data_IF_266355203702
#
_entry.id   IF_266355203702
#
_cell.length_a   1.000
_cell.length_b   1.000
_cell.length_c   1.000
_cell.angle_alpha   90.00
_cell.angle_beta   90.00
_cell.angle_gamma   90.00
#
_symmetry.space_group_name_H-M   'P 1'
#
loop_
_entity.id
_entity.type
_entity.pdbx_description
1 polymer ?
#
# COMPACT_ATOMS: atom_id res chain seq x y z
N UNK A 1 56.09 22.06 -53.97
CA UNK A 1 54.86 21.36 -53.48
C UNK A 1 55.68 20.39 -53.10
N UNK A 2 55.05 20.56 -51.80
CA UNK A 2 55.81 19.61 -50.61
C UNK A 2 53.61 19.31 -50.39
N UNK A 3 53.27 17.58 -50.66
CA UNK A 3 52.35 17.42 -50.08
C UNK A 3 52.76 16.76 -48.56
N UNK A 4 52.13 17.26 -47.67
CA UNK A 4 52.58 16.88 -46.28
C UNK A 4 50.75 15.46 -46.07
N UNK A 5 51.79 14.62 -45.78
CA UNK A 5 50.79 13.34 -45.60
C UNK A 5 50.02 13.14 -44.16
N UNK A 6 48.94 13.36 -43.44
CA UNK A 6 48.70 13.35 -41.80
C UNK A 6 48.67 11.50 -41.55
N UNK A 7 49.78 11.36 -40.44
CA UNK A 7 49.69 9.86 -39.88
C UNK A 7 48.47 9.47 -39.84
N UNK A 8 48.09 8.64 -40.14
CA UNK A 8 47.16 7.20 -39.46
C UNK A 8 46.15 7.55 -38.00
N UNK A 9 44.67 7.39 -38.11
CA UNK A 9 43.77 6.88 -37.30
C UNK A 9 44.28 5.80 -36.91
N UNK A 10 44.62 6.26 -35.30
CA UNK A 10 44.27 4.77 -34.67
C UNK A 10 43.08 3.94 -34.32
N UNK A 11 42.33 3.07 -34.95
CA UNK A 11 41.53 2.13 -34.85
C UNK A 11 41.57 1.91 -33.65
N UNK A 12 39.91 1.96 -32.50
CA UNK A 12 39.95 1.62 -31.42
C UNK A 12 40.06 0.38 -31.66
N UNK A 13 40.24 -0.73 -30.44
CA UNK A 13 40.14 -1.81 -30.38
C UNK A 13 38.87 -2.72 -31.04
N UNK A 14 39.31 -3.75 -31.92
CA UNK A 14 37.34 -4.34 -31.69
C UNK A 14 37.53 -5.41 -30.43
N UNK A 15 35.99 -4.76 -29.78
CA UNK A 15 36.02 -5.43 -28.64
C UNK A 15 35.38 -6.75 -29.03
N UNK A 16 36.46 -7.41 -28.09
CA UNK A 16 36.00 -9.44 -28.37
C UNK A 16 35.02 -9.85 -28.01
N UNK A 17 34.27 -10.97 -28.87
CA UNK A 17 33.50 -11.81 -28.61
C UNK A 17 32.60 -11.89 -27.30
N UNK A 18 32.28 -11.38 -26.59
CA UNK A 18 31.40 -11.72 -25.36
C UNK A 18 30.84 -13.35 -25.31
N UNK A 19 31.12 -14.24 -24.61
CA UNK A 19 30.68 -15.55 -24.56
C UNK A 19 29.05 -15.80 -23.94
N UNK A 20 28.44 -16.09 -24.64
CA UNK A 20 27.20 -15.99 -24.51
C UNK A 20 26.75 -16.61 -22.72
N UNK A 21 25.88 -15.95 -21.39
CA UNK A 21 25.93 -15.84 -20.61
C UNK A 21 25.00 -17.19 -20.26
N UNK A 22 25.62 -17.95 -19.27
CA UNK A 22 25.16 -19.36 -18.92
C UNK A 22 23.64 -18.91 -18.36
N UNK A 23 22.69 -20.02 -18.45
CA UNK A 23 21.54 -20.11 -18.38
C UNK A 23 21.83 -20.79 -16.78
N UNK A 24 21.27 -20.45 -15.86
CA UNK A 24 20.82 -21.12 -14.63
C UNK A 24 19.72 -21.89 -14.42
N UNK A 25 20.10 -23.04 -13.58
CA UNK A 25 18.49 -23.92 -13.63
C UNK A 25 17.62 -23.33 -12.99
N UNK A 26 17.70 -22.14 -11.75
CA UNK A 26 16.63 -21.52 -11.43
C UNK A 26 16.42 -20.04 -11.59
N UNK A 27 16.39 -20.03 -13.54
CA UNK A 27 16.35 -18.52 -13.91
C UNK A 27 14.74 -18.51 -14.27
N UNK A 28 14.16 -16.91 -14.38
CA UNK A 28 13.03 -16.80 -14.35
C UNK A 28 12.85 -17.24 -16.27
N UNK A 29 11.95 -17.94 -16.57
CA UNK A 29 11.24 -18.29 -18.02
C UNK A 29 10.24 -17.61 -18.05
N UNK A 30 9.89 -16.36 -19.26
CA UNK A 30 8.24 -16.29 -19.55
C UNK A 30 7.71 -17.27 -20.06
N UNK A 31 6.30 -16.94 -19.43
CA UNK A 31 5.19 -17.89 -19.48
C UNK A 31 5.09 -17.91 -21.29
N UNK A 32 5.03 -17.21 -21.82
CA UNK A 32 5.30 -17.55 -23.43
C UNK A 32 5.81 -18.71 -24.04
N UNK A 33 7.45 -18.79 -23.24
CA UNK A 33 7.99 -19.59 -23.68
C UNK A 33 7.82 -20.84 -22.70
N UNK A 34 6.91 -20.92 -21.36
CA UNK A 34 6.11 -22.30 -20.74
C UNK A 34 5.03 -22.70 -21.54
N UNK A 35 4.26 -21.95 -21.99
CA UNK A 35 3.00 -22.05 -22.89
C UNK A 35 2.85 -23.10 -24.05
N UNK A 36 4.13 -22.52 -24.79
CA UNK A 36 4.74 -23.36 -25.76
C UNK A 36 5.47 -25.07 -25.46
N UNK A 37 5.41 -24.92 -24.07
CA UNK A 37 5.95 -26.56 -23.64
C UNK A 37 4.60 -27.24 -23.22
N UNK A 38 3.95 -26.57 -22.52
CA UNK A 38 2.55 -26.97 -22.05
C UNK A 38 1.24 -26.74 -22.12
N UNK A 39 1.13 -26.79 -23.60
CA UNK A 39 0.00 -27.03 -24.21
C UNK A 39 0.03 -28.53 -25.01
N UNK A 40 0.01 -29.23 -23.89
CA UNK A 40 -0.13 -30.78 -23.95
C UNK A 40 -0.58 -31.38 -22.86
N UNK A 41 -0.59 -30.86 -21.85
CA UNK A 41 -1.02 -31.21 -20.30
C UNK A 41 -2.30 -30.55 -19.50
N UNK A 42 -2.90 -30.17 -19.60
CA UNK A 42 -4.11 -29.47 -18.73
C UNK A 42 -5.45 -29.36 -19.36
N UNK A 43 -6.40 -29.86 -19.74
CA UNK A 43 -7.86 -29.95 -19.71
C UNK A 43 -7.98 -30.07 -18.53
N UNK A 44 -8.02 -29.08 -17.81
CA UNK A 44 -9.10 -29.43 -16.33
C UNK A 44 -9.88 -28.91 -16.57
N UNK A 45 -10.82 -29.52 -16.53
CA UNK A 45 -12.55 -29.52 -16.82
C UNK A 45 -13.40 -28.66 -16.11
N UNK A 46 -12.53 -27.12 -15.31
CA UNK A 46 -13.26 -26.11 -14.82
C UNK A 46 -12.88 -24.68 -15.36
N UNK A 47 -14.27 -24.04 -15.88
CA UNK A 47 -13.97 -22.80 -16.63
C UNK A 47 -13.31 -21.95 -15.65
N UNK A 48 -13.03 -21.97 -14.48
CA UNK A 48 -12.52 -21.47 -13.10
C UNK A 48 -10.81 -20.97 -13.52
N UNK A 49 -10.52 -19.85 -13.15
CA UNK A 49 -8.87 -19.74 -13.14
C UNK A 49 -8.23 -19.94 -11.86
N UNK A 50 -7.39 -20.93 -11.64
CA UNK A 50 -6.42 -20.88 -10.97
C UNK A 50 -6.01 -19.62 -9.91
N UNK A 51 -5.62 -19.61 -8.42
CA UNK A 51 -5.40 -18.97 -7.85
C UNK A 51 -4.00 -17.93 -8.29
N UNK A 52 -3.20 -19.19 -8.81
CA UNK A 52 -1.59 -18.28 -9.42
C UNK A 52 -2.05 -17.65 -10.49
N UNK A 53 -3.08 -17.63 -11.21
CA UNK A 53 -3.22 -17.21 -12.83
C UNK A 53 -4.53 -16.28 -12.23
N UNK A 54 -5.11 -16.04 -11.18
CA UNK A 54 -5.58 -14.81 -10.93
C UNK A 54 -4.42 -13.84 -10.21
N UNK A 55 -3.74 -14.27 -9.45
CA UNK A 55 -2.73 -13.66 -8.72
C UNK A 55 -1.80 -13.52 -9.57
N UNK A 56 -1.12 -13.70 -10.50
CA UNK A 56 -0.73 -13.00 -11.91
C UNK A 56 -1.24 -12.04 -12.37
N UNK A 57 -2.52 -11.97 -12.92
CA UNK A 57 -3.36 -11.07 -13.43
C UNK A 57 -3.31 -9.58 -12.58
N UNK A 58 -3.65 -10.07 -11.89
CA UNK A 58 -4.11 -8.96 -10.72
C UNK A 58 -2.86 -8.39 -10.52
N UNK A 59 -1.43 -8.63 -9.84
CA UNK A 59 -0.52 -8.25 -9.59
C UNK A 59 -0.31 -7.04 -11.55
N UNK A 60 -0.65 -7.52 -12.19
CA UNK A 60 -0.32 -6.98 -13.21
C UNK A 60 -0.98 -5.77 -13.57
N UNK A 61 -2.35 -5.69 -13.32
CA UNK A 61 -2.83 -4.62 -12.96
C UNK A 61 -2.75 -3.78 -12.05
N UNK A 62 -2.83 -4.37 -10.72
CA UNK A 62 -2.54 -3.63 -9.73
C UNK A 62 -1.05 -2.54 -10.40
N UNK A 63 0.15 -3.21 -10.74
CA UNK A 63 1.26 -2.52 -11.28
C UNK A 63 0.73 -1.64 -12.08
N UNK A 64 -0.68 -1.42 -13.03
CA UNK A 64 -0.78 -0.57 -14.06
C UNK A 64 -1.60 0.83 -13.60
N UNK A 65 -2.45 0.72 -11.84
CA UNK A 65 -3.63 1.22 -12.08
C UNK A 65 -2.99 3.05 -11.60
N UNK A 66 -3.78 3.54 -12.18
CA UNK A 66 -3.44 5.06 -12.26
C UNK A 66 -4.18 6.08 -12.16
N UNK A 67 -4.35 6.74 -11.77
CA UNK A 67 -5.84 7.62 -11.85
C UNK A 67 -6.64 7.88 -13.05
N UNK A 68 -5.66 7.78 -13.85
CA UNK A 68 -5.89 7.67 -15.59
C UNK A 68 -6.80 6.81 -15.70
N UNK A 69 -6.51 5.56 -15.60
CA UNK A 69 -6.79 3.76 -15.75
C UNK A 69 -7.12 3.64 -14.57
N UNK A 70 -7.92 4.45 -13.97
CA UNK A 70 -8.64 3.72 -12.53
C UNK A 70 -10.18 2.93 -12.67
N UNK A 71 -10.88 3.69 -13.17
CA UNK A 71 -12.23 2.96 -14.09
C UNK A 71 -12.03 1.94 -14.72
N UNK A 72 -11.07 1.64 -15.91
CA UNK A 72 -11.31 0.35 -16.77
C UNK A 72 -10.19 -0.63 -15.74
N UNK A 73 -9.65 -0.41 -14.87
CA UNK A 73 -8.69 -1.40 -14.21
C UNK A 73 -9.35 -1.71 -12.93
N UNK A 74 -9.89 -1.19 -12.10
CA UNK A 74 -10.73 -1.38 -11.25
C UNK A 74 -12.10 -2.03 -11.28
N UNK A 75 -12.51 -2.13 -12.51
CA UNK A 75 -13.39 -2.99 -13.69
C UNK A 75 -12.67 -4.24 -13.62
N UNK A 76 -11.70 -4.39 -14.51
CA UNK A 76 -11.02 -5.80 -14.77
C UNK A 76 -10.22 -6.43 -13.70
N UNK A 77 -10.02 -5.93 -12.61
CA UNK A 77 -9.69 -6.43 -10.82
C UNK A 77 -11.19 -6.93 -10.52
N UNK A 78 -12.02 -6.25 -11.08
CA UNK A 78 -13.43 -6.49 -9.79
C UNK A 78 -13.82 -8.03 -10.82
N UNK A 79 -13.72 -7.76 -12.19
CA UNK A 79 -14.16 -9.18 -12.44
C UNK A 79 -13.48 -10.61 -12.46
N UNK A 80 -12.01 -10.44 -11.75
CA UNK A 80 -11.74 -12.00 -11.48
C UNK A 80 -12.10 -11.67 -10.02
N UNK A 81 -12.23 -11.14 -9.45
CA UNK A 81 -12.84 -10.71 -7.91
C UNK A 81 -14.35 -11.78 -8.08
N UNK A 82 -15.35 -11.70 -9.13
CA UNK A 82 -16.65 -12.02 -9.48
C UNK A 82 -16.69 -13.20 -9.97
N UNK A 83 -15.32 -13.93 -10.04
CA UNK A 83 -14.86 -15.47 -10.35
C UNK A 83 -15.29 -16.27 -8.92
N UNK A 84 -15.91 -15.52 -7.45
CA UNK A 84 -16.44 -16.09 -6.36
C UNK A 84 -17.87 -16.15 -6.24
N UNK A 85 -18.22 -15.94 -7.26
CA UNK A 85 -19.61 -16.10 -7.40
C UNK A 85 -20.20 -17.81 -8.33
N UNK A 86 -19.12 -18.30 -8.75
CA UNK A 86 -18.55 -19.83 -8.77
C UNK A 86 -18.02 -20.35 -7.76
N UNK A 87 -17.79 -20.12 -6.70
CA UNK A 87 -17.00 -20.66 -5.99
C UNK A 87 -17.53 -20.46 -4.57
N UNK A 88 -17.32 -21.95 -3.77
CA UNK A 88 -18.08 -21.82 -2.31
C UNK A 88 -17.47 -21.20 -1.27
N UNK A 89 -16.15 -20.99 -1.84
CA UNK A 89 -15.13 -20.54 -0.54
C UNK A 89 -14.64 -19.04 -1.05
N UNK A 90 -15.01 -18.22 -1.80
CA UNK A 90 -14.89 -16.95 -1.76
C UNK A 90 -13.12 -16.84 -2.34
N UNK A 91 -12.19 -18.01 -2.83
CA UNK A 91 -11.22 -17.83 -2.87
C UNK A 91 -10.30 -16.88 -4.24
N UNK A 92 -11.03 -16.65 -5.20
CA UNK A 92 -10.95 -15.49 -5.95
C UNK A 92 -10.95 -13.69 -5.03
N UNK A 93 -11.96 -13.64 -4.64
CA UNK A 93 -12.24 -12.39 -3.66
C UNK A 93 -11.32 -11.89 -2.74
N UNK A 94 -11.18 -13.02 -1.78
CA UNK A 94 -9.72 -13.20 -0.98
C UNK A 94 -8.40 -12.46 -1.44
N UNK A 95 -8.08 -13.50 -2.49
CA UNK A 95 -6.78 -13.59 -3.45
C UNK A 95 -6.80 -11.82 -3.81
N UNK A 96 -7.54 -11.63 -4.35
CA UNK A 96 -7.56 -9.76 -5.17
C UNK A 96 -7.58 -9.17 -3.59
N UNK A 97 -8.68 -9.10 -2.67
CA UNK A 97 -8.36 -8.56 -1.72
C UNK A 97 -6.44 -8.23 -0.96
N UNK A 98 -5.95 -9.33 -0.80
CA UNK A 98 -4.67 -9.47 -0.08
C UNK A 98 -3.50 -8.79 -1.58
N UNK A 99 -4.03 -9.10 -2.50
CA UNK A 99 -2.76 -8.48 -3.19
C UNK A 99 -3.23 -6.87 -2.89
N UNK A 100 -4.28 -6.56 -2.92
CA UNK A 100 -4.48 -4.90 -2.97
C UNK A 100 -3.83 -4.36 -1.36
N UNK A 101 -4.11 -5.10 -0.63
CA UNK A 101 -3.60 -4.73 0.77
C UNK A 101 -2.33 -4.97 0.54
N UNK A 102 -1.03 -5.92 0.14
CA UNK A 102 0.13 -5.87 -0.08
C UNK A 102 0.48 -5.09 -0.62
N UNK A 103 -0.01 -4.57 -2.22
CA UNK A 103 0.03 -3.33 -2.49
C UNK A 103 0.29 -1.99 -1.92
N UNK A 104 -0.69 -1.84 -1.52
CA UNK A 104 -1.44 -0.39 -0.50
C UNK A 104 -0.29 -0.62 0.60
N UNK A 105 0.43 -1.38 1.64
CA UNK A 105 0.98 -1.27 2.56
C UNK A 105 2.53 -1.18 1.92
N UNK A 106 2.82 -1.19 0.76
CA UNK A 106 4.36 -1.38 -0.27
C UNK A 106 4.24 0.36 -0.65
N UNK A 107 3.01 0.87 -0.95
CA UNK A 107 2.91 2.14 -1.66
C UNK A 107 2.18 2.99 -0.95
N UNK A 108 2.39 3.35 0.37
CA UNK A 108 1.75 3.94 1.10
C UNK A 108 1.17 5.78 0.47
N UNK A 109 1.79 5.99 -0.67
CA UNK A 109 1.72 7.25 -0.69
C UNK A 109 0.73 7.19 -1.95
N UNK A 110 -0.07 6.03 -2.29
CA UNK A 110 -0.93 5.89 -3.24
C UNK A 110 -2.18 5.26 -2.39
N UNK A 111 -1.57 5.39 -0.65
CA UNK A 111 -3.20 4.48 -0.04
C UNK A 111 -4.50 4.81 -0.33
N UNK A 112 -4.66 6.48 -0.84
CA UNK A 112 -6.15 7.01 -1.24
C UNK A 112 -6.32 6.09 -2.56
N UNK A 113 -5.84 5.78 -3.74
CA UNK A 113 -5.69 5.26 -4.44
C UNK A 113 -6.34 3.48 -4.22
N UNK A 114 -6.07 3.05 -3.46
CA UNK A 114 -6.37 1.66 -3.16
C UNK A 114 -7.31 1.55 -2.53
N UNK A 115 -7.40 2.56 -1.12
CA UNK A 115 -8.84 2.78 -0.43
C UNK A 115 -9.92 3.15 -1.67
N UNK A 116 -10.01 3.96 -2.46
CA UNK A 116 -10.59 3.85 -3.56
C UNK A 116 -11.20 2.98 -4.45
N UNK A 117 -10.32 1.69 -4.69
CA UNK A 117 -10.44 0.48 -4.81
C UNK A 117 -10.78 -0.63 -4.50
N UNK A 118 -11.03 -0.70 -3.30
CA UNK A 118 -11.45 -1.16 -2.06
C UNK A 118 -13.21 -0.72 -1.91
N UNK A 119 -13.26 0.38 -1.93
CA UNK A 119 -14.27 1.12 -2.15
C UNK A 119 -15.35 0.85 -2.99
N UNK A 120 -14.35 0.67 -4.37
CA UNK A 120 -15.63 0.26 -5.68
C UNK A 120 -15.58 -0.74 -5.38
N UNK A 121 -14.73 -1.59 -5.19
CA UNK A 121 -15.08 -3.29 -5.21
C UNK A 121 -16.29 -3.48 -4.35
N UNK A 122 -16.49 -3.18 -3.00
CA UNK A 122 -17.21 -3.17 -1.94
C UNK A 122 -19.15 -2.68 -2.60
N UNK A 123 -18.83 -1.34 -3.42
CA UNK A 123 -20.07 -1.18 -3.97
C UNK A 123 -20.92 -1.88 -5.18
N UNK A 124 -20.10 -2.77 -5.57
CA UNK A 124 -20.10 -3.66 -7.19
C UNK A 124 -20.38 -4.94 -6.70
N UNK A 125 -20.28 -5.27 -5.29
CA UNK A 125 -20.64 -6.82 -4.58
C UNK A 125 -21.89 -7.16 -4.82
N UNK A 126 -22.28 -8.21 -5.62
CA UNK A 126 -23.29 -9.10 -5.84
C UNK A 126 -23.87 -9.83 -4.93
N UNK A 127 -25.11 -9.95 -3.88
CA UNK A 127 -25.35 -11.29 -3.11
C UNK A 127 -24.82 -12.80 -3.82
N UNK A 128 -24.64 -12.69 -5.01
CA UNK A 128 -24.37 -13.94 -5.74
C UNK A 128 -22.36 -14.64 -5.21
N UNK A 129 -22.32 -13.32 -4.74
CA UNK A 129 -20.78 -13.62 -4.39
C UNK A 129 -20.97 -14.01 -2.73
N UNK A 130 -20.73 -15.32 -2.29
CA UNK A 130 -20.68 -15.87 -1.09
C UNK A 130 -19.73 -16.48 -0.59
N UNK A 131 -19.25 -16.75 0.74
CA UNK A 131 -18.75 -17.87 1.26
C UNK A 131 -19.32 -18.38 2.58
N UNK A 132 -19.43 -19.79 1.72
CA UNK A 132 -19.67 -20.69 2.83
C UNK A 132 -19.27 -20.70 4.60
N UNK A 133 -18.23 -20.34 4.30
CA UNK A 133 -17.29 -20.90 5.37
C UNK A 133 -17.37 -19.61 6.47
N UNK A 134 -17.63 -18.74 6.29
CA UNK A 134 -18.45 -17.55 7.11
C UNK A 134 -19.84 -16.76 7.22
N UNK A 135 -20.22 -17.41 8.36
CA UNK A 135 -21.53 -16.94 8.55
C UNK A 135 -21.73 -16.32 9.28
N UNK A 136 -22.78 -15.05 8.82
CA UNK A 136 -23.45 -13.81 9.58
C UNK A 136 -24.30 -14.25 11.47
N UNK A 137 -24.42 -13.67 11.80
CA UNK A 137 -25.43 -12.76 13.38
C UNK A 137 -26.32 -14.16 13.15
N UNK A 138 -27.21 -14.27 11.89
CA UNK A 138 -28.04 -15.40 12.09
C UNK A 138 -27.78 -16.80 11.31
N UNK A 139 -26.64 -17.08 11.42
CA UNK A 139 -25.75 -18.00 10.95
C UNK A 139 -26.28 -18.65 9.37
N UNK A 140 -26.68 -17.80 8.53
CA UNK A 140 -26.25 -17.10 7.06
C UNK A 140 -25.05 -17.14 6.44
N UNK A 141 -24.62 -18.06 5.49
CA UNK A 141 -23.21 -17.61 4.59
C UNK A 141 -23.71 -16.17 4.45
N UNK A 142 -22.38 -15.67 4.44
CA UNK A 142 -21.90 -13.86 4.56
C UNK A 142 -21.75 -13.86 2.70
N UNK A 143 -22.65 -12.79 2.50
CA UNK A 143 -22.81 -12.71 0.78
C UNK A 143 -22.17 -10.91 0.57
N UNK A 144 -22.53 -10.96 -0.19
CA UNK A 144 -22.40 -9.67 -0.76
C UNK A 144 -20.92 -8.92 -0.40
N UNK A 145 -21.56 -7.23 0.64
CA UNK A 145 -20.95 -5.99 0.77
C UNK A 145 -20.77 -6.62 2.50
N UNK A 146 -21.33 -7.43 2.88
CA UNK A 146 -21.77 -7.59 4.32
C UNK A 146 -20.01 -8.81 4.67
N UNK A 147 -20.15 -9.58 3.30
CA UNK A 147 -18.58 -10.47 3.03
C UNK A 147 -17.34 -9.77 2.99
N UNK A 148 -17.74 -8.67 2.03
CA UNK A 148 -16.79 -8.02 1.43
C UNK A 148 -16.04 -7.13 2.76
N UNK A 149 -16.83 -6.60 3.65
CA UNK A 149 -16.45 -5.60 4.72
C UNK A 149 -16.02 -6.91 5.87
N UNK A 150 -15.92 -8.18 6.04
CA UNK A 150 -15.74 -9.40 7.13
C UNK A 150 -14.27 -9.53 6.29
N UNK A 151 -14.26 -9.84 5.35
CA UNK A 151 -12.96 -9.73 4.65
C UNK A 151 -11.63 -8.95 4.86
N UNK A 152 -12.33 -7.53 4.71
CA UNK A 152 -11.63 -6.23 4.66
C UNK A 152 -11.16 -6.38 6.05
N UNK A 153 -12.00 -7.03 7.11
CA UNK A 153 -11.50 -6.64 8.83
C UNK A 153 -10.92 -7.53 8.90
N UNK A 154 -10.92 -8.48 8.37
CA UNK A 154 -10.24 -9.94 9.04
C UNK A 154 -8.99 -9.29 8.58
N UNK A 155 -9.38 -8.75 7.16
CA UNK A 155 -7.30 -8.84 6.85
C UNK A 155 -6.68 -7.59 7.77
N UNK A 156 -6.96 -6.55 8.02
CA UNK A 156 -6.88 -5.52 8.69
C UNK A 156 -6.62 -6.12 10.18
N UNK A 157 -7.04 -6.97 10.66
CA UNK A 157 -6.61 -7.57 12.14
C UNK A 157 -5.48 -8.17 12.13
N UNK A 158 -4.98 -9.24 10.93
CA UNK A 158 -4.56 -9.85 10.66
C UNK A 158 -2.92 -9.19 10.32
N UNK A 159 -2.92 -8.43 9.33
CA UNK A 159 -2.16 -7.21 9.10
C UNK A 159 -1.76 -6.63 10.61
N UNK A 160 -2.68 -5.53 10.92
CA UNK A 160 -2.38 -5.14 12.18
C UNK A 160 -1.63 -5.88 13.85
N UNK A 161 -1.99 -7.20 13.79
CA UNK A 161 -1.65 -8.32 14.94
C UNK A 161 -0.13 -8.22 14.39
N UNK A 162 0.14 -8.83 13.25
CA UNK A 162 1.46 -9.66 12.84
C UNK A 162 2.67 -8.31 13.53
N UNK A 163 2.17 -6.78 13.26
CA UNK A 163 2.80 -5.72 14.32
C UNK A 163 4.15 -5.82 13.75
N UNK A 164 4.73 -4.76 13.54
CA UNK A 164 5.78 -4.06 12.73
C UNK A 164 6.95 -3.41 13.90
N UNK A 165 6.77 -3.54 14.86
CA UNK A 165 7.87 -3.00 16.22
C UNK A 165 8.94 -4.51 16.24
N UNK A 166 9.84 -4.69 15.14
CA UNK A 166 10.96 -5.24 15.35
C UNK A 166 11.40 -4.71 15.80
N UNK A 167 12.53 -5.30 16.96
CA UNK A 167 13.87 -4.60 17.39
C UNK A 167 14.59 -4.75 16.64
N UNK A 168 14.99 -3.94 15.67
CA UNK A 168 16.21 -3.21 14.36
C UNK A 168 17.38 -3.57 15.55
N UNK A 169 18.61 -4.60 14.53
CA UNK A 169 20.11 -4.56 15.37
C UNK A 169 20.23 -3.53 15.61
N UNK A 170 21.33 -2.84 16.62
CA UNK A 170 22.16 -2.12 16.69
C UNK A 170 22.40 -1.54 15.02
N UNK A 171 22.52 -0.40 14.34
CA UNK A 171 22.73 -0.07 13.10
C UNK A 171 24.27 0.04 12.85
N UNK A 172 25.11 -0.80 13.16
CA UNK A 172 26.95 -0.74 12.23
C UNK A 172 26.30 -1.28 11.14
N UNK A 173 27.68 -0.73 10.31
CA UNK A 173 27.57 -0.63 8.76
C UNK A 173 26.97 -2.16 8.21
N UNK A 174 27.78 -3.19 9.65
CA UNK A 174 28.16 -4.65 9.10
C UNK A 174 26.69 -5.39 9.05
N UNK A 175 26.02 -4.62 10.57
CA UNK A 175 24.53 -5.28 10.78
C UNK A 175 23.35 -4.40 9.53
N UNK A 176 23.55 -3.80 8.65
CA UNK A 176 22.51 -2.79 7.79
C UNK A 176 23.01 -3.38 6.63
N UNK A 177 23.80 -4.60 6.39
CA UNK A 177 24.06 -5.48 5.26
C UNK A 177 23.23 -6.43 5.56
N UNK A 178 23.00 -7.24 6.66
CA UNK A 178 22.09 -8.14 6.83
C UNK A 178 20.53 -8.51 6.38
N UNK A 179 20.25 -9.67 5.57
CA UNK A 179 19.04 -9.90 5.31
C UNK A 179 18.00 -9.74 6.41
N UNK A 180 18.67 -9.79 7.59
CA UNK A 180 17.73 -9.48 8.77
C UNK A 180 17.45 -8.75 9.10
N UNK A 181 18.22 -7.55 9.14
CA UNK A 181 17.46 -5.50 9.27
C UNK A 181 17.16 -5.56 8.25
N UNK A 182 17.26 -6.13 6.54
CA UNK A 182 16.50 -5.93 5.11
C UNK A 182 14.80 -6.45 5.65
N UNK A 183 14.77 -7.24 6.13
CA UNK A 183 13.29 -7.86 6.30
C UNK A 183 12.70 -7.05 7.68
N UNK A 184 13.26 -6.75 8.44
CA UNK A 184 13.09 -5.68 9.82
C UNK A 184 12.79 -4.10 9.56
N UNK A 185 13.66 -3.81 8.10
CA UNK A 185 13.15 -2.54 7.79
C UNK A 185 11.78 -2.83 6.78
N UNK A 186 11.65 -3.60 6.10
CA UNK A 186 10.53 -3.97 5.20
C UNK A 186 9.19 -3.74 6.09
N UNK A 187 9.23 -4.68 6.94
CA UNK A 187 8.35 -5.11 8.04
C UNK A 187 7.84 -3.85 8.41
N UNK A 188 8.53 -2.86 9.32
CA UNK A 188 8.30 -1.91 9.68
C UNK A 188 8.05 -0.75 9.05
N UNK A 189 8.15 -0.61 7.73
CA UNK A 189 7.88 0.32 6.31
C UNK A 189 6.44 -0.30 5.87
N UNK A 190 5.74 -1.97 5.85
CA UNK A 190 5.16 -2.22 5.21
C UNK A 190 3.75 -1.86 6.64
N UNK A 191 4.26 -1.54 7.65
CA UNK A 191 2.99 -1.71 8.97
C UNK A 191 2.54 -0.13 9.19
N UNK A 192 3.72 0.65 8.73
CA UNK A 192 3.36 2.25 8.89
C UNK A 192 2.56 2.36 7.48
N UNK A 193 2.61 1.75 6.19
CA UNK A 193 2.32 1.78 5.39
C UNK A 193 0.91 1.50 5.51
N UNK A 194 0.65 0.20 6.27
CA UNK A 194 -0.54 -0.26 6.41
C UNK A 194 -1.73 0.64 7.45
N UNK A 195 -1.25 1.62 8.27
CA UNK A 195 -1.87 2.83 9.34
C UNK A 195 -2.24 3.58 8.44
N UNK A 196 -1.22 3.89 7.30
CA UNK A 196 -2.10 4.97 6.46
C UNK A 196 -3.02 4.07 5.68
N UNK A 197 -3.43 3.61 5.57
CA UNK A 197 -3.91 2.62 4.53
C UNK A 197 -5.80 2.29 5.05
N UNK A 198 -5.37 2.23 6.49
CA UNK A 198 -6.26 1.67 7.47
C UNK A 198 -7.05 3.06 7.90
N UNK A 199 -6.42 4.75 7.40
CA UNK A 199 -6.93 5.60 7.66
C UNK A 199 -7.30 6.37 6.52
N UNK A 200 -7.37 5.78 5.06
CA UNK A 200 -7.82 5.65 3.95
C UNK A 200 -9.18 5.20 3.93
N UNK A 201 -9.14 4.00 4.91
CA UNK A 201 -9.97 3.13 4.69
C UNK A 201 -11.37 3.22 5.45
N UNK A 202 -11.29 4.06 6.87
CA UNK A 202 -11.55 4.54 7.55
C UNK A 202 -12.44 6.00 7.22
N UNK A 203 -11.85 6.74 6.45
CA UNK A 203 -12.51 8.10 5.68
C UNK A 203 -13.16 7.52 5.16
N UNK A 204 -13.40 6.24 3.95
CA UNK A 204 -14.52 5.69 3.47
C UNK A 204 -15.31 4.80 3.97
N UNK A 205 -15.48 5.12 5.25
CA UNK A 205 -16.75 4.53 6.20
C UNK A 205 -16.94 2.87 6.18
N UNK A 206 -15.27 2.36 5.71
CA UNK A 206 -15.22 1.02 5.62
C UNK A 206 -14.87 0.45 6.75
N UNK A 207 -14.72 1.21 7.57
CA UNK A 207 -13.65 0.10 8.98
C UNK A 207 -14.74 1.13 9.65
N UNK A 208 -14.53 0.18 11.48
CA UNK A 208 -14.68 1.02 12.36
C UNK A 208 -13.94 1.52 13.41
N UNK A 209 -14.74 2.63 14.30
CA UNK A 209 -13.72 3.17 14.95
C UNK A 209 -12.87 2.37 16.23
N UNK A 210 -13.11 1.33 16.70
CA UNK A 210 -12.52 0.10 16.92
C UNK A 210 -10.91 0.19 16.42
N UNK A 211 -10.72 -0.35 14.98
CA UNK A 211 -9.26 -0.45 14.78
C UNK A 211 -8.57 0.88 14.49
N UNK A 212 -9.34 2.13 14.41
CA UNK A 212 -8.50 3.29 14.57
C UNK A 212 -8.09 3.92 15.67
N UNK A 213 -8.69 3.18 16.58
CA UNK A 213 -8.42 3.66 17.88
C UNK A 213 -7.03 3.06 18.24
N UNK A 214 -7.27 1.21 18.20
CA UNK A 214 -5.94 0.37 17.75
C UNK A 214 -4.36 0.93 16.80
N UNK A 215 -5.13 1.57 15.74
CA UNK A 215 -3.66 2.18 15.16
C UNK A 215 -3.14 3.63 15.83
N UNK A 216 -4.33 4.85 16.69
CA UNK A 216 -3.62 5.69 17.16
C UNK A 216 -2.64 4.93 18.46
N UNK A 217 -3.48 4.43 19.29
CA UNK A 217 -2.22 3.89 20.55
C UNK A 217 -0.96 3.18 19.61
N UNK A 218 -1.04 2.80 18.64
CA UNK A 218 -0.07 1.29 18.64
C UNK A 218 1.11 2.65 18.35
N UNK A 219 0.58 3.85 17.50
CA UNK A 219 1.97 5.12 16.81
C UNK A 219 1.92 5.49 18.42
N UNK A 220 0.94 6.09 19.32
CA UNK A 220 1.60 6.51 20.64
C UNK A 220 1.86 5.67 21.85
N UNK A 221 2.16 4.56 21.37
CA UNK A 221 2.52 3.52 22.57
C UNK A 221 3.90 3.78 23.69
N UNK A 222 4.76 4.16 22.67
CA UNK A 222 6.04 4.84 23.37
C UNK A 222 6.63 5.91 22.90
N UNK A 223 5.60 7.32 23.31
CA UNK A 223 6.35 8.58 22.31
C UNK A 223 7.52 9.15 22.49
N UNK A 224 8.14 8.63 24.01
CA UNK A 224 9.65 9.34 24.16
C UNK A 224 10.92 8.66 23.79
N UNK A 225 10.71 7.74 22.69
CA UNK A 225 11.52 6.89 22.14
C UNK A 225 11.12 6.29 20.88
N UNK A 226 9.89 7.35 20.27
CA UNK A 226 8.96 7.24 19.13
C UNK A 226 10.58 7.92 18.09
N UNK A 227 10.60 7.27 17.18
CA UNK A 227 11.69 8.12 15.59
C UNK A 227 10.90 8.84 14.42
N UNK A 228 11.50 9.61 14.30
CA UNK A 228 10.97 9.79 12.76
C UNK A 228 9.91 9.55 12.27
N UNK A 229 10.16 8.35 12.02
CA UNK A 229 8.98 7.85 10.64
C UNK A 229 7.46 7.23 11.03
N UNK A 230 7.69 6.46 13.06
CA UNK A 230 6.09 6.39 13.55
C UNK A 230 5.60 8.20 13.94
N UNK A 231 6.36 9.24 14.10
CA UNK A 231 5.78 10.32 14.16
C UNK A 231 5.23 11.11 12.77
N UNK A 232 6.06 10.93 12.08
CA UNK A 232 5.20 11.04 10.80
C UNK A 232 4.00 10.61 10.23
N UNK A 233 4.35 9.12 10.49
CA UNK A 233 2.85 8.49 10.09
C UNK A 233 1.58 8.53 10.93
N UNK A 234 1.90 9.35 12.14
CA UNK A 234 1.02 10.00 13.23
C UNK A 234 0.20 11.24 12.60
N UNK A 235 1.08 12.08 12.71
CA UNK A 235 0.78 13.59 11.56
C UNK A 235 0.26 13.43 10.33
N UNK A 236 1.04 12.23 9.31
CA UNK A 236 0.07 12.34 8.26
C UNK A 236 -1.81 11.26 8.55
N UNK A 237 -1.56 10.25 9.60
CA UNK A 237 -2.69 9.70 9.57
C UNK A 237 -3.77 10.83 10.47
N UNK A 238 -3.30 11.92 11.21
CA UNK A 238 -4.09 12.93 12.11
C UNK A 238 -4.65 14.00 11.11
N UNK A 239 -4.06 14.08 10.04
CA UNK A 239 -4.01 15.07 8.91
C UNK A 239 -5.07 14.35 7.78
N UNK A 240 -5.29 13.28 7.97
CA UNK A 240 -6.32 12.36 7.02
C UNK A 240 -7.44 12.55 7.52
N UNK A 241 -7.47 11.67 9.02
CA UNK A 241 -8.83 11.30 9.30
C UNK A 241 -9.36 12.19 10.67
N UNK A 242 -8.43 13.05 10.59
CA UNK A 242 -8.16 14.32 12.32
C UNK A 242 -9.91 14.31 12.50
N UNK A 243 -10.54 15.40 11.06
CA UNK A 243 -11.63 16.09 10.98
C UNK A 243 -12.53 14.71 11.53
N UNK A 244 -12.82 13.94 10.89
CA UNK A 244 -13.35 12.73 11.29
C UNK A 244 -13.78 11.86 12.71
N UNK A 245 -12.56 11.98 12.95
CA UNK A 245 -12.31 11.67 14.42
C UNK A 245 -12.76 13.15 15.30
N UNK A 246 -12.07 14.38 15.07
CA UNK A 246 -13.23 15.21 15.75
C UNK A 246 -14.83 15.28 16.16
N UNK A 247 -15.49 14.36 14.85
CA UNK A 247 -16.77 14.89 14.40
C UNK A 247 -17.70 14.24 16.00
N UNK A 248 -17.47 13.43 16.62
CA UNK A 248 -17.92 12.87 18.01
C UNK A 248 -17.47 12.88 19.32
N UNK A 249 -17.95 13.15 19.92
CA UNK A 249 -17.18 13.43 21.17
C UNK A 249 -15.92 12.05 21.78
N UNK A 250 -16.81 11.09 21.57
CA UNK A 250 -16.28 10.04 22.15
C UNK A 250 -14.93 9.71 21.28
N UNK A 251 -14.65 10.12 19.73
CA UNK A 251 -13.18 10.01 19.03
C UNK A 251 -12.44 11.52 19.35
N UNK A 252 -13.17 12.56 19.57
CA UNK A 252 -12.06 13.56 19.69
C UNK A 252 -11.62 13.66 20.97
N UNK A 253 -12.05 13.23 22.09
CA UNK A 253 -11.27 12.42 23.57
C UNK A 253 -10.10 11.73 23.32
N UNK A 254 -9.90 10.94 22.18
CA UNK A 254 -8.64 10.42 21.76
C UNK A 254 -8.07 11.53 20.93
N UNK A 255 -8.32 12.24 19.84
CA UNK A 255 -7.34 13.01 19.46
C UNK A 255 -6.94 14.12 20.39
N UNK A 256 -7.48 14.26 21.84
CA UNK A 256 -6.95 15.27 22.97
C UNK A 256 -5.92 14.64 23.51
N UNK A 257 -6.12 13.08 23.58
CA UNK A 257 -4.96 12.09 24.15
C UNK A 257 -3.95 11.91 23.67
N UNK A 258 -3.96 11.77 22.37
CA UNK A 258 -2.94 12.05 21.05
C UNK A 258 -2.10 12.87 20.93
N UNK A 259 -2.70 14.12 20.70
CA UNK A 259 -2.14 15.27 20.62
C UNK A 259 -1.39 15.70 21.93
N UNK A 260 -2.12 15.39 23.18
CA UNK A 260 -1.11 15.87 24.36
C UNK A 260 -0.33 15.29 24.89
N UNK A 261 0.03 13.92 24.38
CA UNK A 261 1.23 13.34 24.28
C UNK A 261 1.94 13.68 22.82
N UNK A 262 1.90 13.80 22.13
CA UNK A 262 2.78 14.19 20.84
C UNK A 262 3.20 15.75 21.42
N UNK A 263 2.45 16.14 21.58
CA UNK A 263 3.05 17.54 22.55
C UNK A 263 4.21 17.49 24.05
N UNK A 264 3.38 16.83 24.55
CA UNK A 264 4.37 16.44 26.16
C UNK A 264 5.09 15.37 26.31
N UNK A 265 5.33 14.66 24.97
CA UNK A 265 6.29 13.29 25.22
C UNK A 265 7.38 13.57 24.03
N UNK A 266 6.68 13.30 22.56
CA UNK A 266 6.97 12.93 21.63
C UNK A 266 7.81 14.26 21.09
N UNK A 267 7.71 15.61 21.22
CA UNK A 267 8.30 16.93 21.01
C UNK A 267 9.76 16.80 21.70
N UNK A 268 10.00 16.22 22.99
CA UNK A 268 10.72 16.47 23.90
C UNK A 268 11.97 15.09 23.45
N UNK A 269 11.28 14.39 22.41
CA UNK A 269 12.41 12.99 22.36
C UNK A 269 13.24 13.71 21.41
N UNK A 270 14.39 12.90 21.82
CA UNK A 270 15.61 13.19 20.72
C UNK A 270 15.69 12.80 19.82
N UNK A 271 15.32 11.82 19.72
CA UNK A 271 15.42 10.80 18.39
C UNK A 271 14.22 11.49 17.41
N UNK A 272 13.88 12.56 17.44
CA UNK A 272 12.62 13.26 16.24
C UNK A 272 12.99 14.74 16.19
N UNK A 273 13.42 14.87 14.54
CA UNK A 273 14.33 16.41 14.23
C UNK A 273 13.23 16.74 13.50
N UNK A 274 13.80 17.96 14.30
CA UNK A 274 13.40 19.40 14.02
C UNK A 274 11.91 19.46 13.03
N UNK A 275 12.09 18.73 11.55
CA UNK A 275 11.19 18.75 10.24
C UNK A 275 10.24 18.00 11.18
N UNK A 276 10.09 16.96 11.86
CA UNK A 276 9.21 16.09 12.31
C UNK A 276 8.66 17.06 12.90
N UNK A 277 9.39 17.77 14.36
CA UNK A 277 8.39 18.68 15.30
C UNK A 277 7.69 19.71 14.47
N UNK A 278 8.42 20.57 13.03
CA UNK A 278 7.20 21.05 12.28
C UNK A 278 6.21 20.45 11.91
N UNK A 279 6.18 19.17 11.42
CA UNK A 279 5.09 18.31 11.25
C UNK A 279 3.80 18.12 12.31
N UNK A 280 4.25 17.90 13.73
CA UNK A 280 3.77 18.05 14.66
C UNK A 280 3.20 19.11 15.01
N UNK A 281 3.52 20.36 14.63
CA UNK A 281 3.28 21.62 14.86
C UNK A 281 1.71 22.14 13.65
N UNK A 282 1.94 21.83 12.82
CA UNK A 282 1.12 21.90 11.43
C UNK A 282 -0.13 20.85 12.10
N UNK A 283 -0.12 19.54 12.60
CA UNK A 283 -1.24 19.23 12.93
C UNK A 283 -1.61 19.74 14.13
N UNK A 284 -1.18 20.54 15.29
CA UNK A 284 -2.02 21.32 16.18
C UNK A 284 -2.46 22.29 15.56
N UNK A 285 -2.23 23.24 14.99
CA UNK A 285 -2.74 24.30 14.21
C UNK A 285 -3.70 23.91 12.71
N UNK A 286 -3.63 23.25 12.58
CA UNK A 286 -4.91 22.23 11.61
C UNK A 286 -5.79 21.89 12.51
N UNK A 287 -5.45 21.36 13.57
CA UNK A 287 -6.82 21.01 14.89
C UNK A 287 -7.02 22.43 15.03
N UNK A 288 -6.35 23.26 15.63
CA UNK A 288 -7.04 25.10 15.85
C UNK A 288 -7.85 24.98 14.91
N UNK A 289 -7.57 24.90 13.42
CA UNK A 289 -8.13 25.89 12.11
C UNK A 289 -9.45 24.82 11.75
N UNK A 290 -10.00 23.58 12.77
CA UNK A 290 -11.46 23.41 12.73
C UNK A 290 -10.89 22.58 10.97
N UNK A 291 -9.60 21.53 11.13
CA UNK A 291 -9.02 20.64 10.02
C UNK A 291 -9.22 21.28 8.41
N UNK A 292 -9.63 22.89 8.53
CA UNK A 292 -9.48 23.30 7.53
C UNK A 292 -7.74 23.28 6.97
N UNK A 293 -6.96 22.73 5.79
CA UNK A 293 -6.09 22.44 5.07
C UNK A 293 -5.46 24.23 4.43
N UNK A 294 -4.14 25.12 4.97
CA UNK A 294 -3.82 26.37 4.21
C UNK A 294 -3.83 26.26 3.37
N UNK A 295 -3.44 25.15 2.37
CA UNK A 295 -2.85 24.81 0.95
C UNK A 295 -3.76 23.31 0.84
N UNK A 296 -4.20 23.41 -0.36
CA UNK A 296 -5.37 22.07 0.30
C UNK A 296 -4.08 21.77 -1.80
N UNK A 297 -3.18 22.02 -1.73
CA UNK A 297 -2.56 21.83 -2.89
C UNK A 297 -1.66 20.82 -2.94
N UNK A 298 -1.13 20.60 -1.48
CA UNK A 298 0.22 20.21 -0.89
C UNK A 298 -0.20 18.38 -0.85
N UNK A 299 -1.04 17.98 -1.09
CA UNK A 299 -1.40 16.25 -1.10
C UNK A 299 -0.65 15.91 -2.03
N UNK A 300 0.45 15.08 -0.86
CA UNK A 300 1.31 13.63 -1.59
C UNK A 300 0.52 12.93 -2.04
N UNK A 301 0.32 12.30 -3.14
CA UNK A 301 -0.37 11.56 -3.68
C UNK A 301 -0.61 11.58 -5.67
N UNK A 302 -0.82 10.40 -6.22
CA UNK A 302 -1.15 10.20 -7.62
C UNK A 302 -1.62 11.63 -7.82
N UNK A 303 -1.70 12.12 -8.96
CA UNK A 303 -1.94 13.37 -9.84
C UNK A 303 -2.26 13.13 -11.00
N UNK A 304 -2.91 13.56 -12.00
CA UNK A 304 -3.00 13.67 -13.25
C UNK A 304 -1.87 13.92 -13.89
N UNK A 305 -1.62 13.56 -15.52
CA UNK A 305 -0.48 13.96 -16.14
C UNK A 305 -0.79 15.67 -16.38
N UNK A 306 -2.00 15.92 -16.11
CA UNK A 306 -2.73 17.62 -16.61
C UNK A 306 -2.55 18.34 -15.48
N UNK A 307 -2.43 18.13 -14.57
CA UNK A 307 -2.49 18.86 -13.33
C UNK A 307 -0.56 18.97 -13.16
N UNK A 308 -0.10 17.56 -13.12
CA UNK A 308 1.25 18.07 -13.15
C UNK A 308 1.85 18.91 -14.17
N UNK A 309 1.29 18.84 -15.25
CA UNK A 309 1.74 19.73 -16.38
C UNK A 309 1.22 21.59 -16.38
N UNK A 310 -0.05 21.61 -15.49
CA UNK A 310 -0.47 22.61 -15.10
C UNK A 310 0.57 23.37 -13.77
N UNK A 311 0.91 22.57 -12.72
CA UNK A 311 1.53 22.84 -11.40
C UNK A 311 3.09 23.31 -12.14
N UNK A 312 3.91 22.76 -13.47
CA UNK A 312 5.20 22.85 -14.06
C UNK A 312 5.41 24.28 -15.32
N UNK A 313 4.21 24.61 -15.66
CA UNK A 313 3.45 25.86 -16.45
C UNK A 313 3.30 26.85 -14.95
N UNK A 314 2.82 26.91 -13.98
CA UNK A 314 2.71 28.01 -12.88
C UNK A 314 4.25 28.16 -12.29
N UNK A 315 5.28 27.17 -12.15
CA UNK A 315 6.56 27.54 -11.28
C UNK A 315 7.48 28.08 -12.62
N UNK A 316 7.09 28.48 -13.76
CA UNK A 316 8.04 29.25 -14.45
C UNK A 316 7.57 30.78 -14.62
#
# INVERSE_FOLDING_TARGET
MKIIRNPSQQASPALEPVAPLTKTENRWVPTVAVQQANDKAASTDSDLLSEEVITRKVKALLNKLTIEKFDSISEQIFSYAKQSEKEEDGMALRTVIKLTFEKACDEPAFASMWARLCHRMSSSMTNDIRDTSLLDDQGNPSCGVLLFRKYLFSRCQVEFEKGWKVNMPEADESAMLTDEYYAAAKAKRQGLGLIQFIGELFKLEMLSERIMYGCLIKLCNDPQNAGDEEAESLCKLLTTIGKTLDSKPKTSKWVDIVTARMKNEMMNSPKISSRVKFMIQDVFDLRKQNWVPRNASNQVGPTTLAKIHEMAEKDK
#
